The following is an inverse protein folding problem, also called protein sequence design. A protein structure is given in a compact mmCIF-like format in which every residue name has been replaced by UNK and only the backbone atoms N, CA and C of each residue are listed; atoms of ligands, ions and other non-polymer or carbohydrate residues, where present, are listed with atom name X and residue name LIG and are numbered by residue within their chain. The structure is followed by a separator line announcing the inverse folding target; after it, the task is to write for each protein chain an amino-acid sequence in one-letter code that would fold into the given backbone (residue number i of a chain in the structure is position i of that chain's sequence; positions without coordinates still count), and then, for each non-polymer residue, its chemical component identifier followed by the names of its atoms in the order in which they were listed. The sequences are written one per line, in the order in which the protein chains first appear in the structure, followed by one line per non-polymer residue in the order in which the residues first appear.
data_IF_385332178223
#
_entry.id   IF_385332178223
#
_cell.length_a   1.000
_cell.length_b   1.000
_cell.length_c   1.000
_cell.angle_alpha   90.00
_cell.angle_beta   90.00
_cell.angle_gamma   90.00
#
_symmetry.space_group_name_H-M   'P 1'
#
loop_
_entity.id
_entity.type
_entity.pdbx_description
1 polymer ?
#
# COMPACT_ATOMS: atom_id res chain seq x y z
N UNK A 1 9.39 7.62 10.40
CA UNK A 1 8.78 8.48 10.21
C UNK A 1 7.82 9.18 8.96
N UNK A 2 6.61 9.66 9.55
CA UNK A 2 5.93 9.32 8.47
C UNK A 2 6.14 10.63 7.47
N UNK A 3 5.76 9.91 6.44
CA UNK A 3 6.29 11.18 4.92
C UNK A 3 4.70 12.00 4.39
N UNK A 4 4.12 12.60 4.09
CA UNK A 4 3.01 13.01 3.56
C UNK A 4 2.12 12.00 2.56
N UNK A 5 2.68 11.07 1.94
CA UNK A 5 2.23 9.95 1.30
C UNK A 5 1.66 8.15 2.82
N UNK A 6 2.68 8.57 3.14
CA UNK A 6 2.66 7.35 4.47
C UNK A 6 1.13 7.72 5.12
N UNK A 7 1.14 9.40 5.37
CA UNK A 7 0.09 9.47 6.20
C UNK A 7 -1.25 9.37 5.64
N UNK A 8 -1.61 10.10 4.21
CA UNK A 8 -2.52 10.09 3.67
C UNK A 8 -2.95 8.14 3.27
N UNK A 9 -1.97 7.09 3.06
CA UNK A 9 -2.69 5.89 3.24
C UNK A 9 -3.21 5.28 4.01
N UNK A 10 -2.24 6.53 5.90
CA UNK A 10 -3.26 5.97 7.00
C UNK A 10 -4.41 6.69 6.90
N UNK A 11 -4.52 7.77 6.35
CA UNK A 11 -5.91 8.03 6.53
C UNK A 11 -6.81 7.54 5.91
N UNK A 12 -7.05 7.34 4.71
CA UNK A 12 -7.62 6.29 3.72
C UNK A 12 -7.83 4.98 4.42
N UNK A 13 -7.08 4.56 4.55
CA UNK A 13 -7.12 3.69 5.30
C UNK A 13 -8.36 3.08 6.67
N UNK A 14 -8.22 4.60 7.48
CA UNK A 14 -8.84 5.14 8.50
C UNK A 14 -10.16 5.61 7.78
N UNK A 15 -10.87 5.59 6.68
CA UNK A 15 -11.48 5.95 6.08
C UNK A 15 -12.06 4.88 5.53
N UNK A 16 -11.90 3.93 4.85
CA UNK A 16 -12.44 2.11 4.26
C UNK A 16 -12.78 1.75 5.82
N UNK A 17 -12.34 1.54 7.00
CA UNK A 17 -12.79 1.32 8.06
C UNK A 17 -13.74 1.86 8.87
N UNK A 18 -14.04 3.25 8.55
CA UNK A 18 -15.40 4.15 8.89
C UNK A 18 -16.54 3.87 8.21
N UNK A 19 -16.22 3.79 7.02
CA UNK A 19 -17.46 3.95 6.07
C UNK A 19 -17.70 2.33 5.83
N UNK A 20 -16.82 1.42 5.96
CA UNK A 20 -17.36 -0.17 5.88
C UNK A 20 -16.93 -0.01 3.99
N UNK A 21 -16.20 0.50 3.26
CA UNK A 21 -16.25 0.46 2.05
C UNK A 21 -15.00 -0.23 1.31
N UNK A 22 -14.98 -0.62 0.19
CA UNK A 22 -13.60 -0.72 -0.89
C UNK A 22 -13.23 0.53 -1.26
N UNK A 23 -11.51 0.91 -0.53
CA UNK A 23 -10.50 1.53 -1.42
C UNK A 23 -9.67 1.18 -1.79
N UNK A 24 -9.04 2.19 -2.78
CA UNK A 24 -7.93 1.46 -3.77
C UNK A 24 -6.15 2.66 -3.76
N UNK A 25 -5.73 2.11 -3.67
CA UNK A 25 -4.43 2.66 -3.13
C UNK A 25 -3.65 2.68 -4.46
N UNK A 26 -3.04 2.92 -4.93
CA UNK A 26 -2.05 2.38 -6.03
C UNK A 26 -0.96 3.32 -7.16
N UNK A 27 -0.08 2.80 -7.55
CA UNK A 27 0.51 4.16 -7.76
C UNK A 27 2.34 3.24 -7.81
N UNK A 28 3.03 4.52 -7.93
CA UNK A 28 4.81 4.47 -8.41
C UNK A 28 5.37 3.24 -7.08
N UNK A 29 6.13 2.18 -7.06
CA UNK A 29 6.72 1.51 -6.32
C UNK A 29 7.79 2.40 -5.09
N UNK A 30 8.40 2.45 -4.34
CA UNK A 30 8.75 3.30 -3.03
C UNK A 30 8.65 4.49 -2.86
N UNK A 31 7.44 4.58 -2.84
CA UNK A 31 6.65 5.49 -2.39
C UNK A 31 6.31 5.89 -0.74
N UNK A 32 6.20 4.84 -0.50
CA UNK A 32 5.73 4.66 1.14
C UNK A 32 4.25 4.36 1.56
N UNK A 33 3.58 3.67 0.51
CA UNK A 33 2.22 2.99 0.75
C UNK A 33 2.59 1.87 1.58
N UNK A 34 3.19 1.09 1.47
CA UNK A 34 3.37 -0.11 2.25
C UNK A 34 3.36 0.21 3.85
N UNK A 35 4.25 1.15 4.22
CA UNK A 35 4.86 1.90 5.32
C UNK A 35 3.67 2.55 5.90
N UNK A 36 3.11 2.98 5.48
CA UNK A 36 1.91 4.01 5.92
C UNK A 36 0.55 2.57 6.28
N UNK A 37 0.40 1.65 5.14
CA UNK A 37 -0.45 0.82 5.96
C UNK A 37 0.28 -0.16 7.32
N UNK A 38 1.83 -0.57 7.25
CA UNK A 38 2.26 -1.11 8.54
C UNK A 38 2.04 -0.55 9.71
N UNK A 39 2.31 1.00 10.03
CA UNK A 39 1.62 1.85 10.69
C UNK A 39 0.46 1.58 10.96
N UNK A 40 -0.32 1.76 10.37
CA UNK A 40 -1.73 2.07 10.97
C UNK A 40 -2.17 0.28 11.37
N UNK A 41 -2.10 -0.79 10.81
CA UNK A 41 -1.92 -2.34 11.50
C UNK A 41 -1.26 -1.77 12.40
N UNK A 42 -0.06 -1.85 12.93
CA UNK A 42 0.22 -1.64 14.26
C UNK A 42 -0.22 -1.11 15.23
N UNK A 43 -1.13 0.12 14.85
CA UNK A 43 -1.64 1.31 16.13
C UNK A 43 -2.78 0.78 16.17
N UNK A 44 -3.08 -0.41 15.19
CA UNK A 44 -4.59 -1.06 15.47
C UNK A 44 -4.84 -2.23 15.12
N UNK A 45 -3.97 -3.01 16.47
CA UNK A 45 -4.07 -4.73 16.11
C UNK A 45 -4.85 -5.78 16.24
N UNK A 46 -6.08 -5.07 17.03
CA UNK A 46 -7.73 -5.60 17.04
C UNK A 46 -8.23 -5.32 15.94
N UNK A 47 -8.05 -3.96 15.34
CA UNK A 47 -9.44 -4.28 14.35
C UNK A 47 -9.06 -3.92 13.13
N UNK A 48 -7.47 -3.87 12.62
CA UNK A 48 -6.61 -3.75 11.32
C UNK A 48 -6.31 -5.34 11.00
N UNK A 49 -5.99 -5.91 9.71
CA UNK A 49 -5.85 -7.30 9.37
C UNK A 49 -4.63 -6.77 7.94
N UNK A 50 -3.93 -7.25 7.87
CA UNK A 50 -3.27 -7.04 6.85
C UNK A 50 -2.04 -8.42 6.07
N UNK A 51 -2.50 -8.53 5.03
CA UNK A 51 -2.10 -9.56 4.10
C UNK A 51 -1.27 -8.96 3.08
N UNK A 52 -0.53 -9.52 2.54
CA UNK A 52 0.39 -9.09 0.97
C UNK A 52 0.17 -10.60 0.12
N UNK A 53 -0.27 -10.32 -0.86
CA UNK A 53 -0.54 -11.32 -2.15
C UNK A 53 0.88 -11.78 -3.20
N UNK A 54 1.01 -12.77 -3.33
CA UNK A 54 2.20 -12.47 -4.44
C UNK A 54 1.49 -13.58 -5.28
N UNK A 55 2.21 -13.76 -6.57
CA UNK A 55 1.40 -13.92 -7.68
C UNK A 55 1.60 -15.72 -7.66
N UNK A 56 1.91 -16.54 -6.71
CA UNK A 56 1.38 -17.86 -6.10
C UNK A 56 0.20 -17.60 -5.10
N UNK A 57 -0.16 -16.73 -4.67
CA UNK A 57 -0.94 -16.59 -3.91
C UNK A 57 -2.62 -15.93 -4.10
N UNK A 58 -2.61 -15.44 -5.27
CA UNK A 58 -3.18 -14.42 -5.98
C UNK A 58 -4.66 -15.19 -6.35
N UNK A 59 -5.27 -16.54 -5.78
CA UNK A 59 -6.13 -17.22 -6.02
C UNK A 59 -6.98 -17.05 -5.00
N UNK A 60 -8.34 -17.60 -5.27
CA UNK A 60 -9.50 -17.48 -4.35
C UNK A 60 -9.52 -17.75 -3.07
N UNK A 61 -9.03 -19.52 -3.36
CA UNK A 61 -8.43 -20.39 -2.49
C UNK A 61 -7.27 -19.82 -1.27
N UNK A 62 -6.23 -19.25 -2.42
CA UNK A 62 -4.82 -19.34 -1.49
C UNK A 62 -4.92 -17.81 -0.65
N UNK A 63 -5.80 -16.70 -1.06
CA UNK A 63 -6.60 -15.63 -0.33
C UNK A 63 -7.08 -15.88 0.77
N UNK A 64 -8.18 -16.26 0.60
CA UNK A 64 -9.10 -16.82 1.95
C UNK A 64 -8.27 -17.57 2.74
N UNK A 65 -7.41 -18.49 2.59
CA UNK A 65 -6.47 -19.11 3.34
C UNK A 65 -5.61 -17.98 3.76
N UNK A 66 -5.33 -17.11 3.73
CA UNK A 66 -4.63 -16.45 4.09
C UNK A 66 -5.16 -15.50 5.40
N UNK A 67 -6.32 -15.18 4.51
CA UNK A 67 -7.40 -13.88 5.69
C UNK A 67 -7.57 -14.99 6.49
N UNK A 68 -8.11 -16.14 6.38
CA UNK A 68 -7.99 -17.06 7.79
C UNK A 68 -7.69 -17.21 8.59
N UNK A 69 -6.38 -17.40 8.34
CA UNK A 69 -4.41 -17.31 9.34
C UNK A 69 -4.72 -15.64 9.87
N UNK A 70 -4.67 -15.18 8.89
CA UNK A 70 -4.35 -13.25 9.49
C UNK A 70 -5.54 -13.09 11.02
N UNK A 71 -7.12 -13.62 10.18
CA UNK A 71 -8.02 -13.26 11.52
C UNK A 71 -8.20 -14.34 12.66
N UNK A 72 -6.94 -15.57 12.65
CA UNK A 72 -7.31 -16.43 13.49
C UNK A 72 -8.68 -17.28 13.58
N UNK A 73 -9.20 -17.27 12.17
CA UNK A 73 -10.03 -18.12 11.82
C UNK A 73 -9.68 -20.09 11.65
N UNK A 74 -10.20 -20.60 12.28
CA UNK A 74 -9.94 -22.34 12.24
C UNK A 74 -10.36 -22.69 10.66
N UNK A 75 -8.97 -23.40 10.34
CA UNK A 75 -9.34 -24.07 8.83
C UNK A 75 -10.71 -24.74 8.69
N UNK A 76 -11.38 -24.99 7.69
CA UNK A 76 -12.45 -25.15 7.25
C UNK A 76 -12.25 -26.11 5.72
N UNK A 77 -12.64 -27.43 5.59
CA UNK A 77 -12.91 -28.85 4.89
C UNK A 77 -12.95 -27.72 3.03
N UNK A 78 -13.84 -27.20 3.61
CA UNK A 78 -14.02 -26.87 1.87
C UNK A 78 -14.00 -25.07 2.09
N UNK A 79 -14.01 -24.46 0.96
CA UNK A 79 -14.25 -23.22 1.11
C UNK A 79 -15.59 -22.42 0.93
N UNK A 80 -16.41 -22.75 0.83
CA UNK A 80 -17.84 -22.10 1.29
C UNK A 80 -17.96 -21.98 2.58
N UNK A 81 -17.51 -22.86 3.53
CA UNK A 81 -17.40 -23.17 4.62
C UNK A 81 -16.44 -22.11 5.53
N UNK A 82 -15.75 -22.05 4.69
CA UNK A 82 -14.02 -21.35 4.96
C UNK A 82 -14.80 -19.47 4.89
N UNK A 83 -15.39 -19.25 3.64
CA UNK A 83 -16.06 -18.14 3.62
C UNK A 83 -17.37 -17.59 4.52
N UNK A 84 -18.23 -18.81 5.32
CA UNK A 84 -18.90 -18.84 5.76
C UNK A 84 -18.57 -17.74 7.52
N UNK A 85 -17.42 -18.61 8.05
CA UNK A 85 -16.84 -18.77 8.50
C UNK A 85 -15.66 -17.52 9.15
N UNK A 86 -15.34 -16.80 7.94
CA UNK A 86 -15.04 -15.57 7.29
C UNK A 86 -15.91 -14.34 7.74
N UNK A 87 -16.98 -14.57 7.01
CA UNK A 87 -17.86 -13.72 7.42
C UNK A 87 -18.33 -13.37 8.59
N UNK A 88 -18.81 -14.26 9.15
CA UNK A 88 -19.20 -15.14 10.85
C UNK A 88 -18.31 -13.91 11.67
N UNK A 89 -17.13 -14.02 11.43
CA UNK A 89 -15.95 -13.09 12.24
C UNK A 89 -16.26 -12.19 11.88
N UNK A 90 -16.29 -11.27 11.06
CA UNK A 90 -16.34 -9.91 10.51
C UNK A 90 -17.63 -9.22 10.37
N UNK A 91 -18.52 -9.55 9.77
CA UNK A 91 -20.06 -8.84 9.49
C UNK A 91 -20.21 -8.17 10.93
N UNK A 92 -20.96 -6.87 11.29
CA UNK A 92 -21.03 -6.19 12.23
C UNK A 92 -20.12 -5.68 12.46
N UNK A 93 -18.82 -6.17 12.27
CA UNK A 93 -17.40 -5.10 12.95
C UNK A 93 -16.73 -4.31 12.40
N UNK A 94 -16.12 -3.55 13.71
CA UNK A 94 -15.29 -1.92 12.74
C UNK A 94 -13.66 -2.88 12.15
N UNK A 95 -13.99 -3.58 11.50
CA UNK A 95 -12.76 -4.56 11.06
C UNK A 95 -11.79 -3.72 9.52
N UNK A 96 -10.80 -3.53 9.64
CA UNK A 96 -10.97 -3.32 8.16
C UNK A 96 -9.90 -4.77 7.86
N UNK A 97 -9.80 -4.71 5.99
CA UNK A 97 -8.68 -5.66 5.74
C UNK A 97 -7.79 -4.90 5.27
N UNK A 98 -6.41 -5.32 4.79
CA UNK A 98 -5.85 -4.19 3.98
C UNK A 98 -4.75 -5.36 3.07
N UNK A 99 -4.80 -5.40 2.16
CA UNK A 99 -4.93 -6.00 1.11
C UNK A 99 -3.15 -5.47 0.34
N UNK A 100 -1.96 -5.68 0.54
CA UNK A 100 -0.95 -5.34 -0.33
C UNK A 100 -0.51 -6.06 -1.17
N UNK A 101 0.27 -5.27 -2.30
CA UNK A 101 0.42 -6.25 -3.58
C UNK A 101 -0.65 -6.76 -4.33
N UNK A 102 -2.03 -6.00 -4.67
CA UNK A 102 -3.33 -6.40 -4.97
C UNK A 102 -2.96 -6.35 -6.29
N UNK A 103 -2.63 -6.30 -7.26
CA UNK A 103 -2.08 -6.73 -8.64
C UNK A 103 -1.95 -8.27 -8.81
N UNK A 104 -1.92 -9.05 -7.63
CA UNK A 104 -2.16 -10.14 -8.17
C UNK A 104 -3.01 -11.29 -7.38
N UNK A 105 -4.10 -10.90 -7.08
CA UNK A 105 -5.27 -10.98 -6.90
C UNK A 105 -5.86 -11.56 -8.55
N UNK A 106 -6.33 -12.57 -8.91
CA UNK A 106 -7.23 -13.31 -9.33
C UNK A 106 -8.61 -12.55 -9.36
N UNK A 107 -9.70 -12.15 -10.46
CA UNK A 107 -10.67 -11.65 -10.54
C UNK A 107 -12.03 -12.28 -9.24
N UNK A 108 -12.07 -13.92 -9.45
CA UNK A 108 -12.41 -14.63 -8.32
C UNK A 108 -12.70 -14.11 -6.88
N UNK A 109 -10.90 -13.77 -6.25
CA UNK A 109 -10.46 -13.43 -5.23
C UNK A 109 -11.29 -12.17 -4.80
N UNK A 110 -11.05 -11.39 -6.06
CA UNK A 110 -10.92 -9.87 -5.88
C UNK A 110 -12.35 -9.36 -5.67
N UNK A 111 -13.72 -10.47 -6.53
CA UNK A 111 -15.57 -10.45 -6.12
C UNK A 111 -15.67 -10.64 -4.93
N UNK A 112 -15.20 -11.72 -4.66
CA UNK A 112 -15.06 -12.34 -2.91
C UNK A 112 -14.20 -11.43 -1.69
N UNK A 113 -13.63 -11.07 -2.05
CA UNK A 113 -13.13 -9.98 -1.11
C UNK A 113 -14.18 -8.14 -1.25
N UNK A 114 -14.57 -8.46 -1.75
CA UNK A 114 -15.70 -7.14 -2.69
C UNK A 114 -16.73 -7.32 -1.77
N UNK A 115 -16.87 -8.62 -1.97
CA UNK A 115 -18.21 -9.03 -1.13
C UNK A 115 -17.95 -8.66 0.33
N UNK A 116 -17.44 -8.82 1.13
CA UNK A 116 -16.94 -8.09 2.51
C UNK A 116 -17.47 -6.95 2.70
N UNK A 117 -17.39 -6.33 1.75
CA UNK A 117 -18.00 -4.82 2.19
C UNK A 117 -19.61 -4.51 1.95
N UNK A 118 -20.37 -5.72 1.40
CA UNK A 118 -21.60 -5.73 1.38
C UNK A 118 -22.20 -5.70 3.02
N UNK A 119 -23.39 -5.38 2.65
CA UNK A 119 -23.80 -5.74 4.28
C UNK A 119 -25.04 -7.13 3.98
N UNK A 120 -24.86 -8.02 5.18
CA UNK A 120 -25.22 -9.45 5.12
C UNK A 120 -27.36 -9.05 4.84
N UNK A 121 -27.60 -9.31 3.64
CA UNK A 121 -28.88 -9.12 3.59
C UNK A 121 -30.04 -10.27 4.46
N UNK A 122 -29.48 -10.94 5.24
CA UNK A 122 -30.10 -11.74 6.27
C UNK A 122 -30.43 -11.63 7.63
N UNK A 123 -28.77 -10.71 7.84
CA UNK A 123 -28.86 -10.32 9.16
C UNK A 123 -29.17 -8.75 9.61
N UNK A 124 -28.79 -8.04 8.61
CA UNK A 124 -29.13 -6.62 8.38
C UNK A 124 -27.68 -5.87 8.99
N UNK A 125 -26.61 -6.60 9.29
CA UNK A 125 -24.84 -6.38 9.33
C UNK A 125 -24.34 -5.91 8.22
N UNK A 126 -23.57 -4.57 8.73
CA UNK A 126 -22.88 -4.07 7.82
C UNK A 126 -21.67 -5.04 7.49
N UNK A 127 -20.91 -4.87 6.16
CA UNK A 127 -20.02 -4.96 6.14
C UNK A 127 -18.61 -4.47 6.58
N UNK A 128 -17.53 -4.86 6.22
CA UNK A 128 -16.40 -4.31 6.75
C UNK A 128 -15.43 -3.32 5.88
N UNK A 129 -14.61 -2.56 6.30
CA UNK A 129 -13.65 -2.00 5.26
C UNK A 129 -12.79 -3.07 4.79
N UNK A 130 -12.45 -2.32 2.96
CA UNK A 130 -10.97 -3.31 2.83
C UNK A 130 -10.23 -2.16 2.31
N UNK A 131 -9.07 -2.09 1.65
CA UNK A 131 -8.00 -1.65 0.91
C UNK A 131 -7.23 -2.29 0.49
N UNK A 132 -7.28 -2.16 -1.13
CA UNK A 132 -6.44 -2.80 -1.63
C UNK A 132 -5.08 -2.15 -2.27
N UNK A 133 -3.72 -2.39 -1.83
CA UNK A 133 -2.66 -1.69 -2.46
C UNK A 133 -2.01 -2.16 -3.04
N UNK A 134 -1.38 -1.17 -4.07
CA UNK A 134 -0.62 -1.85 -5.27
C UNK A 134 0.08 -1.35 -6.59
N UNK A 135 0.16 -1.38 -7.51
CA UNK A 135 1.01 -0.62 -8.58
C UNK A 135 -0.08 0.01 -8.91
N UNK A 136 0.02 0.38 -10.44
CA UNK A 136 -1.17 1.18 -11.30
C UNK A 136 -2.03 0.06 -11.84
N UNK A 137 -0.83 -1.14 -12.41
CA UNK A 137 -1.88 -2.08 -12.63
C UNK A 137 -3.26 -2.42 -11.88
N UNK A 138 -3.21 -2.45 -10.31
CA UNK A 138 -4.34 -2.90 -9.54
C UNK A 138 -5.44 -1.92 -10.27
N UNK A 139 -4.93 -0.71 -10.43
CA UNK A 139 -6.04 0.43 -11.23
C UNK A 139 -6.42 -0.25 -12.69
N UNK A 140 -5.71 -0.38 -13.21
CA UNK A 140 -6.00 -0.75 -14.74
C UNK A 140 -6.79 -2.04 -15.03
N UNK A 141 -6.81 -2.41 -14.18
CA UNK A 141 -7.58 -3.81 -14.28
C UNK A 141 -8.87 -3.83 -13.67
N UNK A 142 -9.09 -2.95 -12.65
CA UNK A 142 -10.38 -2.84 -12.15
C UNK A 142 -11.01 -1.62 -12.87
N UNK A 143 -10.53 -0.67 -14.33
CA UNK A 143 -11.39 -0.32 -14.46
C UNK A 143 -11.53 -0.74 -16.00
N UNK A 144 -11.16 -2.03 -16.35
CA UNK A 144 -12.39 -2.98 -16.83
C UNK A 144 -11.84 -2.03 -18.35
N UNK A 145 -11.08 -2.35 -19.21
CA UNK A 145 -11.07 -1.62 -20.71
C UNK A 145 -11.30 -3.18 -21.55
N UNK A 146 -11.60 -4.19 -21.05
CA UNK A 146 -11.30 -6.04 -21.84
C UNK A 146 -12.59 -6.50 -21.02
N UNK A 147 -13.63 -6.57 -19.79
CA UNK A 147 -14.46 -7.35 -19.72
C UNK A 147 -15.66 -6.03 -18.53
N UNK A 148 -16.74 -6.34 -19.18
CA UNK A 148 -18.08 -5.86 -17.97
C UNK A 148 -18.27 -6.15 -16.71
N UNK A 149 -17.24 -7.51 -16.46
CA UNK A 149 -17.08 -8.17 -15.11
C UNK A 149 -16.01 -6.90 -13.77
N UNK A 150 -15.57 -6.48 -14.55
CA UNK A 150 -14.96 -5.29 -14.14
C UNK A 150 -15.33 -4.00 -13.56
N UNK A 151 -15.80 -3.59 -14.47
CA UNK A 151 -17.03 -2.52 -14.57
C UNK A 151 -17.92 -2.39 -13.13
N UNK A 152 -18.22 -3.43 -12.51
CA UNK A 152 -18.87 -3.61 -11.56
C UNK A 152 -18.43 -3.59 -9.94
N UNK A 153 -16.93 -4.17 -10.29
CA UNK A 153 -16.31 -3.60 -9.40
C UNK A 153 -15.78 -2.73 -8.76
N UNK A 154 -15.12 -1.83 -10.31
CA UNK A 154 -15.25 -0.72 -10.19
C UNK A 154 -15.97 0.57 -9.74
N UNK A 155 -17.76 0.00 -9.86
CA UNK A 155 -18.54 0.75 -9.30
C UNK A 155 -18.46 1.25 -7.97
N UNK A 156 -18.30 -0.08 -6.88
CA UNK A 156 -18.13 -0.26 -5.89
C UNK A 156 -16.88 0.03 -5.13
N UNK A 157 -15.89 0.89 -5.42
CA UNK A 157 -15.11 1.50 -4.72
C UNK A 157 -15.50 2.92 -4.39
N UNK A 158 -15.27 3.09 -3.29
CA UNK A 158 -15.70 4.40 -2.57
C UNK A 158 -14.65 5.40 -3.09
N UNK A 159 -13.50 5.40 -2.64
CA UNK A 159 -12.25 6.42 -2.76
C UNK A 159 -11.12 5.56 -3.44
N UNK A 160 -10.16 6.15 -4.95
CA UNK A 160 -9.21 5.80 -4.94
C UNK A 160 -8.25 6.85 -5.04
N UNK A 161 -6.74 6.64 -4.73
CA UNK A 161 -5.58 7.51 -4.30
C UNK A 161 -4.67 6.80 -5.57
N UNK A 162 -4.08 7.99 -6.14
CA UNK A 162 -2.73 7.99 -7.38
C UNK A 162 -1.88 8.39 -5.88
N UNK A 163 -0.53 7.22 -5.95
CA UNK A 163 0.41 7.71 -5.51
C UNK A 163 1.88 7.61 -6.33
N UNK A 164 2.27 8.81 -7.04
CA UNK A 164 3.71 9.12 -7.98
C UNK A 164 5.16 9.43 -7.34
N UNK A 165 6.01 8.58 -7.44
CA UNK A 165 7.18 9.72 -7.26
C UNK A 165 7.34 11.64 -7.23
N UNK A 166 6.73 11.57 -8.24
CA UNK A 166 6.72 13.23 -8.17
C UNK A 166 5.91 13.45 -6.68
N UNK A 167 5.00 13.15 -6.16
CA UNK A 167 4.08 13.53 -5.49
C UNK A 167 4.66 13.86 -3.82
N UNK A 168 5.89 13.55 -3.93
CA UNK A 168 6.96 13.34 -2.86
C UNK A 168 7.12 14.88 -2.52
N UNK A 169 7.02 15.06 -1.52
CA UNK A 169 7.60 16.68 -0.90
C UNK A 169 8.68 16.90 -0.57
N UNK A 170 9.26 17.79 -0.54
CA UNK A 170 10.69 18.25 0.39
C UNK A 170 10.63 18.33 1.36
N UNK A 171 9.72 18.70 2.43
CA UNK A 171 9.54 18.63 4.20
C UNK A 171 9.22 16.85 4.19
N UNK A 172 9.20 15.97 3.27
CA UNK A 172 9.01 14.30 3.61
C UNK A 172 10.74 14.05 3.72
N UNK A 173 11.78 15.22 3.01
CA UNK A 173 13.05 14.78 2.50
C UNK A 173 13.39 14.96 3.88
N UNK A 174 13.03 15.86 4.14
CA UNK A 174 13.85 16.67 5.71
C UNK A 174 13.52 15.94 6.47
N UNK A 175 12.04 15.28 6.90
CA UNK A 175 12.00 14.38 7.61
C UNK A 175 12.61 12.94 7.92
N UNK A 176 12.60 12.27 6.78
CA UNK A 176 13.86 11.21 6.29
C UNK A 176 14.61 11.13 6.56
N UNK A 177 15.54 13.00 6.30
CA UNK A 177 17.17 12.50 6.42
C UNK A 177 17.42 14.25 7.26
N UNK A 178 17.30 13.97 8.58
CA UNK A 178 17.43 14.79 9.75
C UNK A 178 18.49 15.71 10.28
N UNK A 179 19.66 15.11 9.47
CA UNK A 179 21.28 14.81 9.38
C UNK A 179 21.55 16.53 8.61
N UNK A 180 20.41 16.24 7.52
CA UNK A 180 20.55 17.43 6.41
C UNK A 180 19.79 18.75 6.61
N UNK A 181 19.29 19.49 8.34
CA UNK A 181 18.53 20.03 8.18
C UNK A 181 19.64 21.25 8.33
N UNK A 182 20.67 21.37 8.43
CA UNK A 182 21.39 22.65 8.75
C UNK A 182 21.54 22.96 7.16
N UNK A 183 20.97 24.86 7.17
CA UNK A 183 21.04 25.32 6.01
C UNK A 183 22.51 25.33 5.13
N UNK A 184 23.35 24.87 4.89
CA UNK A 184 24.80 24.20 4.50
C UNK A 184 24.45 22.94 3.10
N UNK A 185 23.05 22.23 3.72
CA UNK A 185 23.06 21.34 3.09
C UNK A 185 22.00 21.10 2.24
N UNK A 186 21.59 22.01 1.65
CA UNK A 186 20.74 22.32 0.85
C UNK A 186 20.42 21.87 -0.59
N UNK A 187 22.07 21.35 -1.20
CA UNK A 187 22.43 20.47 -2.27
C UNK A 187 21.64 19.04 -1.67
N UNK A 188 22.12 18.81 -0.55
CA UNK A 188 21.87 17.50 -0.24
C UNK A 188 20.63 16.99 -0.17
N UNK A 189 20.03 17.90 0.30
CA UNK A 189 17.92 17.92 0.16
C UNK A 189 17.78 17.75 -1.45
N UNK A 190 18.30 19.03 -2.31
CA UNK A 190 17.49 18.83 -3.36
C UNK A 190 18.09 17.39 -4.32
N UNK A 191 19.23 17.00 -4.10
CA UNK A 191 19.84 16.16 -4.59
C UNK A 191 18.70 14.70 -4.26
N UNK A 192 18.74 14.75 -3.00
CA UNK A 192 17.73 13.34 -2.17
C UNK A 192 16.38 13.61 -2.77
N UNK A 193 15.53 14.54 -2.99
CA UNK A 193 14.77 15.11 -3.46
C UNK A 193 14.75 14.92 -4.82
N UNK A 194 15.40 15.06 -5.61
CA UNK A 194 15.65 14.38 -6.96
C UNK A 194 15.54 12.92 -7.22
N UNK A 195 16.04 12.49 -6.25
CA UNK A 195 16.19 10.81 -5.79
C UNK A 195 14.73 10.27 -5.79
N UNK A 196 14.50 11.09 -4.96
CA UNK A 196 12.88 10.23 -4.06
C UNK A 196 12.06 10.31 -5.43
N UNK A 197 11.93 11.51 -6.19
CA UNK A 197 11.33 11.65 -7.24
C UNK A 197 11.14 11.02 -8.44
N UNK A 198 12.80 10.30 -8.46
CA UNK A 198 12.79 9.35 -9.51
C UNK A 198 12.29 8.19 -10.08
N UNK A 199 12.07 7.01 -10.90
CA UNK A 199 11.62 5.98 -10.89
C UNK A 199 12.33 4.71 -9.38
N UNK A 200 13.60 5.41 -8.89
CA UNK A 200 13.97 5.00 -7.35
C UNK A 200 12.92 4.80 -6.68
N UNK A 201 12.30 6.14 -6.26
CA UNK A 201 11.69 6.30 -5.24
C UNK A 201 12.27 6.88 -3.49
N UNK A 202 11.53 7.10 -3.10
CA UNK A 202 12.17 7.11 -1.59
C UNK A 202 12.95 5.87 -1.06
N UNK A 203 12.48 4.78 -1.30
CA UNK A 203 13.12 3.76 -1.26
C UNK A 203 15.09 3.64 -1.57
N UNK A 204 15.11 3.98 -2.82
CA UNK A 204 16.36 4.45 -3.20
C UNK A 204 16.98 5.74 -2.69
N UNK A 205 16.45 6.50 -2.72
CA UNK A 205 17.14 7.81 -2.10
C UNK A 205 17.76 7.19 -0.14
N UNK A 206 16.62 6.03 0.61
CA UNK A 206 17.04 5.78 1.65
C UNK A 206 18.06 5.16 1.41
N UNK A 207 17.93 3.76 0.28
CA UNK A 207 19.42 3.31 0.19
C UNK A 207 20.36 4.01 0.09
N UNK A 208 20.34 4.73 -0.76
CA UNK A 208 22.16 5.80 -1.07
C UNK A 208 21.87 6.50 0.42
N UNK A 209 21.13 7.00 0.79
CA UNK A 209 21.57 7.76 2.21
C UNK A 209 22.41 6.84 3.09
N UNK A 210 21.89 5.74 3.31
CA UNK A 210 22.32 4.68 3.99
C UNK A 210 23.64 4.62 3.75
N UNK A 211 23.95 3.84 2.41
CA UNK A 211 25.24 3.48 2.12
C UNK A 211 26.14 4.25 2.66
N UNK A 212 25.94 6.09 1.84
CA UNK A 212 26.80 6.85 2.59
C UNK A 212 27.17 7.28 3.59
N UNK A 213 26.23 7.02 4.53
CA UNK A 213 26.13 6.86 5.75
C UNK A 213 26.99 6.19 6.19
N UNK A 214 27.35 4.79 6.04
CA UNK A 214 27.74 3.54 6.56
C UNK A 214 29.32 4.02 5.99
N UNK A 215 29.77 4.73 5.19
CA UNK A 215 31.12 5.38 4.66
C UNK A 215 31.48 6.42 5.62
N UNK A 216 30.64 7.09 6.63
CA UNK A 216 30.77 8.46 7.09
C UNK A 216 30.96 9.06 6.45
N UNK A 217 30.10 9.84 5.24
CA UNK A 217 30.37 10.67 4.39
C UNK A 217 29.52 10.83 3.78
N UNK A 218 28.40 11.99 3.92
CA UNK A 218 26.74 11.75 3.40
C UNK A 218 26.86 13.67 2.76
N UNK A 219 28.15 13.54 2.20
CA UNK A 219 28.26 14.83 1.31
C UNK A 219 27.47 14.90 -0.02
N UNK A 220 27.54 15.84 -0.55
CA UNK A 220 26.86 16.07 -1.84
C UNK A 220 27.79 14.98 -2.91
N UNK A 221 29.10 15.30 -3.20
CA UNK A 221 30.13 14.85 -3.58
C UNK A 221 29.93 13.65 -3.43
N UNK A 222 29.74 12.65 -2.15
CA UNK A 222 30.01 11.20 -2.33
C UNK A 222 28.35 10.78 -2.14
N UNK A 223 27.15 11.62 -1.93
CA UNK A 223 26.01 10.65 -2.44
C UNK A 223 25.99 10.89 -4.13
N UNK A 224 26.24 11.87 -4.78
CA UNK A 224 26.32 11.91 -5.97
C UNK A 224 27.53 10.53 -6.67
N UNK A 225 28.62 10.34 -5.93
CA UNK A 225 29.28 9.43 -6.32
C UNK A 225 28.23 7.46 -6.13
N UNK A 226 28.35 7.95 -5.01
CA UNK A 226 27.41 6.71 -4.49
C UNK A 226 26.29 6.42 -5.31
N UNK A 227 25.50 7.36 -5.82
CA UNK A 227 24.25 7.28 -6.94
C UNK A 227 24.55 6.66 -8.06
N UNK A 228 25.93 7.07 -8.78
CA UNK A 228 26.50 6.42 -10.09
C UNK A 228 26.67 5.36 -9.83
N UNK A 229 27.28 4.85 -8.26
CA UNK A 229 27.67 3.39 -8.50
C UNK A 229 26.50 2.55 -8.03
N UNK A 230 25.91 2.82 -8.09
CA UNK A 230 24.53 1.86 -7.83
C UNK A 230 23.41 2.09 -8.49
N UNK A 231 23.94 2.24 -10.01
CA UNK A 231 23.41 2.69 -10.97
C UNK A 231 22.03 3.33 -11.10
N UNK A 232 21.97 4.37 -9.87
CA UNK A 232 20.33 5.48 -10.19
C UNK A 232 21.01 6.78 -10.88
N UNK A 233 20.55 6.41 -12.38
CA UNK A 233 20.74 7.06 -13.26
C UNK A 233 20.63 8.62 -13.00
N UNK A 234 21.64 9.37 -13.50
CA UNK A 234 21.05 10.70 -13.46
C UNK A 234 20.43 11.33 -14.49
N UNK A 235 19.41 11.61 -13.40
CA UNK A 235 17.80 11.90 -14.73
C UNK A 235 18.68 13.54 -14.73
N UNK A 236 19.11 13.79 -15.83
CA UNK A 236 19.45 15.43 -16.40
C UNK A 236 18.51 16.57 -16.12
N UNK A 237 18.69 17.36 -14.92
CA UNK A 237 17.67 17.80 -14.67
C UNK A 237 18.11 19.01 -16.19
N UNK A 238 16.50 18.92 -16.81
CA UNK A 238 16.18 19.49 -18.16
C UNK A 238 15.17 20.82 -17.18
#
# INVERSE_FOLDING_TARGET
VPTSISEDVYQSIRFAQLEHCMVVLHGDAGVGKSKGAQKFLKDHPTNAVGISITPSTGTLSSCIKLLARALRVPECRNKMDQMLALRNRLDGTNQVIVIDEAQHLKYAALEEIRSLTDDNPMTGEHGIGVVLIGNSEVYSRLQGRQQAQFAQLFSRIRMQREYTTRKVKPEDVQKLFPVLEDKKAKKDQEFLLSVCRSPWGIRGAMNLYTNAASANDVSYENLYRMAAHMGIGMLSVV
#
